data_IF_202779771974
#
_entry.id   IF_202779771974
#
_cell.length_a   1.000
_cell.length_b   1.000
_cell.length_c   1.000
_cell.angle_alpha   90.00
_cell.angle_beta   90.00
_cell.angle_gamma   90.00
#
_symmetry.space_group_name_H-M   'P 1'
#
loop_
_entity.id
_entity.type
_entity.pdbx_description
1 polymer ?
#
# COMPACT_ATOMS: atom_id res chain seq x y z
N UNK A 1 -3.08 35.33 -3.07
CA UNK A 1 -2.00 33.77 -4.32
C UNK A 1 -1.59 32.76 -3.50
N UNK A 2 -0.98 31.91 -4.20
CA UNK A 2 -0.93 30.11 -3.74
C UNK A 2 0.41 30.61 -2.79
N UNK A 3 0.30 29.41 -2.15
CA UNK A 3 1.80 29.28 -1.23
C UNK A 3 2.48 28.52 -1.65
N UNK A 4 3.52 29.44 -1.89
CA UNK A 4 5.23 28.76 -3.07
C UNK A 4 6.06 28.19 -2.02
N UNK A 5 5.99 26.71 -2.54
CA UNK A 5 6.91 26.12 -1.81
C UNK A 5 8.37 26.81 -1.70
N UNK A 6 9.00 26.58 -0.45
CA UNK A 6 10.25 27.40 -0.13
C UNK A 6 11.63 27.46 -1.48
N UNK A 7 11.67 26.61 -1.90
CA UNK A 7 12.78 26.11 -2.98
C UNK A 7 12.63 26.89 -4.27
N UNK A 8 11.16 27.14 -4.93
CA UNK A 8 10.39 28.03 -5.51
C UNK A 8 10.45 29.61 -5.14
N UNK A 9 10.89 30.13 -4.14
CA UNK A 9 10.95 31.63 -3.27
C UNK A 9 11.58 32.70 -4.56
N UNK A 10 12.47 32.30 -4.82
CA UNK A 10 13.44 33.12 -6.05
C UNK A 10 13.24 32.39 -7.51
N UNK A 11 12.39 31.68 -7.68
CA UNK A 11 12.56 31.80 -8.97
C UNK A 11 11.32 32.27 -10.01
N UNK A 12 12.10 33.19 -11.19
CA UNK A 12 11.92 33.97 -11.77
C UNK A 12 9.85 33.62 -11.97
N UNK A 13 9.50 32.43 -12.51
CA UNK A 13 8.15 31.70 -12.54
C UNK A 13 7.08 31.89 -11.59
N UNK A 14 6.50 32.19 -11.70
CA UNK A 14 4.93 32.46 -10.59
C UNK A 14 3.19 31.27 -11.17
N UNK A 15 2.93 31.07 -10.35
CA UNK A 15 1.34 30.17 -11.18
C UNK A 15 0.88 31.58 -11.72
N UNK A 16 0.02 31.30 -12.87
CA UNK A 16 -1.06 32.01 -13.62
C UNK A 16 -2.25 31.56 -13.24
N UNK A 17 -2.69 30.41 -13.04
CA UNK A 17 -4.11 30.26 -12.56
C UNK A 17 -3.98 30.60 -10.64
N UNK A 18 -5.83 30.86 -10.70
CA UNK A 18 -6.31 31.38 -9.88
C UNK A 18 -6.76 30.55 -8.12
N UNK A 19 -4.94 29.81 -7.82
CA UNK A 19 -5.60 28.87 -7.08
C UNK A 19 -5.61 29.21 -5.84
N UNK A 20 -6.36 28.67 -5.02
CA UNK A 20 -6.74 29.25 -3.49
C UNK A 20 -5.44 29.66 -2.26
N UNK A 21 -5.61 31.04 -1.54
CA UNK A 21 -4.60 30.96 -0.91
C UNK A 21 -3.96 30.07 -0.16
N UNK A 22 -4.81 29.20 0.67
CA UNK A 22 -4.57 28.20 1.18
C UNK A 22 -3.52 26.83 0.36
N UNK A 23 -3.77 26.72 -0.48
CA UNK A 23 -2.94 25.97 -1.71
C UNK A 23 -1.68 26.04 -1.23
N UNK A 24 -0.60 25.25 -1.24
CA UNK A 24 0.77 24.55 -1.48
C UNK A 24 0.97 24.54 -2.85
N UNK A 25 1.95 24.82 -3.36
CA UNK A 25 2.16 24.69 -4.59
C UNK A 25 3.54 24.64 -4.85
N UNK A 26 4.14 23.51 -5.82
CA UNK A 26 5.50 23.44 -6.42
C UNK A 26 5.60 23.20 -7.81
N UNK A 27 7.01 23.15 -8.51
CA UNK A 27 7.27 22.80 -10.04
C UNK A 27 8.06 22.56 -10.31
N UNK A 28 8.38 21.73 -11.58
CA UNK A 28 9.74 21.57 -12.23
C UNK A 28 9.69 21.56 -13.91
N UNK A 29 10.60 22.29 -14.06
CA UNK A 29 11.09 21.91 -16.22
C UNK A 29 10.86 20.78 -16.38
N UNK A 30 11.52 19.54 -14.96
CA UNK A 30 12.09 18.70 -15.96
C UNK A 30 11.34 17.86 -14.82
N UNK A 31 11.01 16.41 -15.32
CA UNK A 31 10.68 15.73 -14.17
C UNK A 31 10.97 14.09 -14.76
N UNK A 32 10.83 12.92 -14.28
CA UNK A 32 10.51 11.60 -14.45
C UNK A 32 9.25 10.91 -14.18
N UNK A 33 8.37 10.11 -15.18
CA UNK A 33 7.56 9.40 -14.69
C UNK A 33 7.91 8.13 -15.19
N UNK A 34 7.79 7.29 -14.00
CA UNK A 34 7.84 5.27 -14.18
C UNK A 34 6.38 5.17 -14.51
N UNK A 35 6.58 4.16 -15.28
CA UNK A 35 5.70 3.10 -15.50
C UNK A 35 5.89 1.50 -15.50
N UNK A 36 5.34 0.89 -15.44
CA UNK A 36 5.61 -0.94 -16.17
C UNK A 36 5.75 -0.73 -17.91
N UNK A 37 5.30 0.59 -18.42
CA UNK A 37 5.08 0.54 -19.95
C UNK A 37 6.57 1.13 -20.51
N UNK A 38 7.20 1.78 -19.39
CA UNK A 38 8.22 2.45 -19.73
C UNK A 38 8.45 3.97 -18.77
N UNK A 39 9.34 5.09 -19.08
CA UNK A 39 9.80 6.05 -18.41
C UNK A 39 9.80 6.95 -19.34
N UNK A 40 9.13 8.73 -19.20
CA UNK A 40 9.23 9.32 -20.05
C UNK A 40 10.05 10.53 -18.66
N UNK A 41 9.96 11.56 -19.29
CA UNK A 41 10.30 13.00 -18.98
C UNK A 41 9.49 13.99 -18.83
N UNK A 42 8.48 15.23 -18.15
CA UNK A 42 8.01 15.83 -18.25
C UNK A 42 8.28 16.88 -17.07
N UNK A 43 7.47 18.26 -17.73
CA UNK A 43 7.06 19.14 -16.53
C UNK A 43 6.16 18.78 -16.03
N UNK A 44 6.48 19.28 -14.70
CA UNK A 44 5.23 18.94 -13.64
C UNK A 44 4.62 20.25 -13.02
N UNK A 45 3.70 20.20 -11.83
CA UNK A 45 3.25 21.32 -11.57
C UNK A 45 2.19 20.74 -10.38
N UNK A 46 2.72 20.83 -9.53
CA UNK A 46 2.09 19.96 -8.02
C UNK A 46 1.11 20.83 -6.95
N UNK A 47 0.23 20.83 -6.75
CA UNK A 47 -1.13 21.19 -6.12
C UNK A 47 -1.66 20.58 -4.46
N UNK A 48 -1.19 21.26 -3.58
CA UNK A 48 -1.74 20.67 -2.08
C UNK A 48 -3.09 21.82 -1.83
N UNK A 49 -3.95 21.08 -2.26
CA UNK A 49 -5.35 22.32 -1.89
C UNK A 49 -5.88 21.99 0.18
N UNK A 50 -5.88 22.98 0.41
CA UNK A 50 -6.10 22.92 1.94
C UNK A 50 -8.17 23.11 1.68
N UNK A 51 -8.37 23.18 1.47
CA UNK A 51 -10.29 23.37 0.98
C UNK A 51 -10.97 22.36 0.79
N UNK A 52 -10.89 21.09 1.57
CA UNK A 52 -11.65 20.29 1.69
C UNK A 52 -11.59 19.09 0.49
N UNK A 53 -10.79 19.69 -0.67
CA UNK A 53 -11.05 19.02 -1.81
C UNK A 53 -10.57 17.21 -1.88
N UNK A 54 -9.43 17.58 -1.00
CA UNK A 54 -8.27 16.33 -0.30
C UNK A 54 -7.50 16.25 -1.31
N UNK A 55 -6.45 15.82 -0.42
CA UNK A 55 -5.27 14.80 -2.21
C UNK A 55 -3.93 15.72 -2.23
N UNK A 56 -3.50 14.92 -3.04
CA UNK A 56 -2.29 15.79 -4.18
C UNK A 56 -2.53 15.81 -5.70
N UNK A 57 -2.56 16.71 -6.11
CA UNK A 57 -2.64 16.98 -7.49
C UNK A 57 -1.50 16.99 -8.26
N UNK A 58 -1.01 16.54 -9.42
CA UNK A 58 -0.13 16.78 -10.36
C UNK A 58 -0.50 17.15 -11.28
N UNK A 59 -0.56 17.79 -12.11
CA UNK A 59 -0.09 17.76 -13.85
C UNK A 59 0.70 17.94 -14.23
N UNK A 60 0.85 17.54 -15.80
CA UNK A 60 2.19 17.34 -16.68
C UNK A 60 2.18 17.86 -17.74
N UNK A 61 3.18 18.04 -18.47
CA UNK A 61 3.17 19.26 -19.73
C UNK A 61 4.79 19.13 -20.23
N UNK A 62 4.69 19.72 -21.37
CA UNK A 62 5.97 20.15 -21.97
C UNK A 62 6.74 21.09 -21.11
N UNK A 63 5.69 22.07 -20.76
CA UNK A 63 6.17 23.54 -19.73
C UNK A 63 5.57 23.39 -18.33
N UNK A 64 5.80 24.24 -17.60
CA UNK A 64 5.47 24.37 -16.89
C UNK A 64 3.83 24.80 -16.41
N UNK A 65 3.52 25.77 -17.17
CA UNK A 65 2.35 26.76 -17.72
C UNK A 65 1.64 25.51 -18.31
N UNK A 66 2.24 24.39 -18.95
CA UNK A 66 0.79 23.03 -19.24
C UNK A 66 0.63 22.39 -18.29
N UNK A 67 1.72 21.95 -17.68
CA UNK A 67 1.78 20.93 -16.66
C UNK A 67 0.54 22.35 -15.72
N UNK A 68 0.72 23.28 -15.40
CA UNK A 68 -0.32 24.37 -14.14
C UNK A 68 -1.54 24.23 -14.89
N UNK A 69 -1.87 24.04 -16.09
CA UNK A 69 -3.03 24.27 -16.63
C UNK A 69 -3.52 22.54 -16.45
N UNK A 70 -3.14 21.70 -16.50
CA UNK A 70 -3.29 20.42 -16.51
C UNK A 70 -3.69 20.20 -14.88
N UNK A 71 -2.67 20.73 -14.10
CA UNK A 71 -3.06 20.17 -12.46
C UNK A 71 -4.26 21.46 -12.03
N UNK A 72 -4.44 22.69 -12.71
CA UNK A 72 -5.68 23.43 -12.31
C UNK A 72 -7.29 22.90 -12.68
N UNK A 73 -7.21 22.38 -14.15
CA UNK A 73 -8.10 21.28 -14.55
C UNK A 73 -8.58 20.70 -13.38
N UNK A 74 -7.51 19.18 -12.84
CA UNK A 74 -8.24 18.48 -12.34
C UNK A 74 -8.62 19.18 -10.96
N UNK A 75 -7.76 20.20 -10.63
CA UNK A 75 -8.38 21.14 -8.94
C UNK A 75 -9.94 21.57 -9.57
N UNK A 76 -10.17 21.62 -10.27
CA UNK A 76 -12.02 22.62 -10.52
C UNK A 76 -12.37 21.37 -10.97
N UNK A 77 -12.38 20.31 -11.25
CA UNK A 77 -13.00 18.84 -11.39
C UNK A 77 -13.36 18.59 -9.95
N UNK A 78 -12.20 18.24 -9.42
CA UNK A 78 -12.44 18.04 -7.92
C UNK A 78 -13.05 19.08 -6.57
N UNK A 79 -13.01 19.88 -7.02
CA UNK A 79 -13.23 21.22 -5.86
C UNK A 79 -14.84 21.07 -6.66
N UNK A 80 -15.33 20.95 -7.81
CA UNK A 80 -16.88 20.86 -7.95
C UNK A 80 -17.72 19.59 -7.91
N UNK A 81 -17.12 18.67 -7.70
CA UNK A 81 -17.48 17.47 -7.14
C UNK A 81 -17.74 17.99 -5.33
N UNK A 82 -16.94 18.33 -4.85
CA UNK A 82 -17.03 18.81 -3.57
C UNK A 82 -18.45 19.73 -3.49
N UNK A 83 -18.58 21.08 -4.09
CA UNK A 83 -19.61 21.41 -4.38
C UNK A 83 -20.90 21.05 -4.19
N UNK A 84 -21.04 20.21 -5.69
CA UNK A 84 -22.54 20.01 -6.16
C UNK A 84 -22.62 18.25 -5.59
N UNK A 85 -22.35 18.11 -4.33
CA UNK A 85 -23.21 16.81 -3.41
C UNK A 85 -22.01 15.63 -3.70
N UNK A 86 -21.11 15.81 -3.32
CA UNK A 86 -20.12 15.11 -3.15
C UNK A 86 -19.40 14.25 -3.95
N UNK A 87 -18.21 13.51 -3.37
CA UNK A 87 -17.74 12.39 -5.20
C UNK A 87 -18.42 11.14 -4.73
N UNK A 88 -18.98 10.35 -5.88
CA UNK A 88 -19.50 8.63 -5.99
C UNK A 88 -17.63 7.54 -6.34
N UNK A 89 -17.98 7.20 -5.35
CA UNK A 89 -16.27 6.59 -5.60
C UNK A 89 -16.74 5.03 -5.94
N UNK A 90 -16.00 4.53 -6.98
CA UNK A 90 -15.73 3.61 -7.88
C UNK A 90 -14.46 2.27 -7.62
N UNK A 91 -14.13 0.97 -7.43
CA UNK A 91 -13.21 0.69 -7.54
C UNK A 91 -12.24 0.52 -8.99
N UNK A 92 -12.99 0.80 -10.02
CA UNK A 92 -12.91 0.72 -11.43
C UNK A 92 -12.14 1.75 -12.27
N UNK A 93 -10.59 1.36 -12.37
CA UNK A 93 -9.94 2.14 -13.08
C UNK A 93 -10.30 2.86 -14.44
N UNK A 94 -11.30 1.92 -15.39
CA UNK A 94 -11.96 2.35 -16.28
C UNK A 94 -13.39 3.44 -16.23
N UNK A 95 -13.42 3.99 -16.85
CA UNK A 95 -14.84 4.46 -17.30
C UNK A 95 -14.30 5.27 -18.72
N UNK A 96 -14.32 4.80 -19.77
CA UNK A 96 -13.81 5.14 -20.94
C UNK A 96 -14.90 6.16 -21.47
N UNK A 97 -14.38 6.89 -21.68
CA UNK A 97 -15.13 7.95 -22.84
C UNK A 97 -15.78 7.17 -23.96
N UNK A 98 -17.50 7.35 -24.32
CA UNK A 98 -17.54 6.22 -25.38
C UNK A 98 -17.01 6.71 -26.95
N UNK A 99 -16.12 7.66 -26.80
CA UNK A 99 -15.47 8.13 -28.28
C UNK A 99 -13.91 7.82 -28.51
N UNK A 100 -13.47 7.32 -27.44
CA UNK A 100 -12.20 7.02 -27.75
C UNK A 100 -11.93 5.98 -29.28
N UNK A 101 -11.52 6.58 -30.27
CA UNK A 101 -11.22 6.03 -31.56
C UNK A 101 -10.72 5.03 -31.75
N UNK A 102 -9.95 4.58 -30.60
CA UNK A 102 -8.76 2.96 -30.60
C UNK A 102 -9.49 2.42 -29.76
N UNK A 103 -11.14 1.93 -29.75
CA UNK A 103 -12.31 0.96 -29.19
C UNK A 103 -12.67 -0.02 -30.50
N UNK A 104 -12.01 -0.97 -31.04
CA UNK A 104 -12.11 -1.52 -32.34
C UNK A 104 -13.27 -2.81 -31.90
N UNK A 105 -14.09 -2.33 -30.97
CA UNK A 105 -15.19 -3.10 -30.31
C UNK A 105 -16.67 -3.19 -30.49
N UNK A 106 -17.22 -3.99 -31.35
CA UNK A 106 -18.77 -3.44 -31.92
C UNK A 106 -19.82 -3.68 -30.67
N UNK A 107 -21.17 -2.93 -31.07
CA UNK A 107 -21.83 -2.93 -30.02
C UNK A 107 -22.70 -1.84 -30.50
N UNK A 108 -24.15 -2.00 -31.01
CA UNK A 108 -24.64 -0.91 -31.66
C UNK A 108 -26.27 -0.80 -30.75
N UNK A 109 -26.43 -0.02 -29.97
CA UNK A 109 -27.92 -0.09 -28.81
C UNK A 109 -28.20 1.14 -28.07
N UNK A 110 -29.12 2.20 -28.70
CA UNK A 110 -29.69 3.14 -27.82
C UNK A 110 -29.18 4.49 -26.97
N UNK A 111 -29.75 5.25 -27.60
CA UNK A 111 -29.86 6.03 -26.62
C UNK A 111 -30.51 6.26 -25.14
N UNK A 112 -29.44 6.74 -23.79
CA UNK A 112 -30.12 7.39 -23.03
C UNK A 112 -29.21 7.26 -22.12
N UNK A 113 -28.48 8.32 -21.20
CA UNK A 113 -28.00 8.75 -20.06
C UNK A 113 -26.06 8.79 -20.71
N UNK A 114 -26.06 10.29 -20.45
CA UNK A 114 -24.18 10.41 -20.83
C UNK A 114 -23.58 9.12 -19.58
N UNK A 115 -23.05 8.25 -19.43
CA UNK A 115 -22.58 7.20 -18.82
C UNK A 115 -21.42 6.84 -19.44
N UNK A 116 -20.25 6.66 -18.62
CA UNK A 116 -18.99 6.18 -19.31
C UNK A 116 -19.20 4.77 -18.74
N UNK A 117 -18.66 3.64 -19.45
CA UNK A 117 -19.01 1.99 -19.35
C UNK A 117 -17.85 1.68 -18.59
N UNK A 118 -17.88 0.86 -17.90
CA UNK A 118 -16.60 -0.32 -16.93
C UNK A 118 -16.37 -1.08 -18.62
N UNK A 119 -14.68 -1.50 -18.82
CA UNK A 119 -14.22 -2.10 -19.75
C UNK A 119 -14.31 -3.41 -19.01
N UNK A 120 -14.59 -4.53 -19.86
CA UNK A 120 -14.25 -6.00 -19.48
C UNK A 120 -13.03 -6.78 -19.12
N UNK A 121 -11.65 -5.68 -18.45
CA UNK A 121 -10.64 -5.74 -18.12
C UNK A 121 -10.59 -4.49 -17.33
N UNK A 122 -11.54 -4.57 -15.82
CA UNK A 122 -11.17 -3.80 -14.45
C UNK A 122 -9.95 -4.40 -13.87
N UNK A 123 -8.74 -3.23 -13.99
CA UNK A 123 -7.79 -3.96 -12.62
C UNK A 123 -8.27 -2.80 -11.64
N UNK A 124 -9.15 -3.19 -10.83
CA UNK A 124 -9.87 -2.44 -9.49
C UNK A 124 -9.08 -3.24 -8.43
N UNK A 125 -8.72 -1.71 -7.53
CA UNK A 125 -7.94 -1.89 -6.41
C UNK A 125 -8.58 -2.75 -5.49
N UNK A 126 -7.41 -3.37 -4.73
CA UNK A 126 -8.61 -4.48 -3.39
C UNK A 126 -8.38 -3.53 -2.03
N UNK A 127 -7.11 -3.25 -1.94
CA UNK A 127 -6.31 -2.05 -1.07
C UNK A 127 -7.39 -0.97 -0.31
N UNK A 128 -8.31 -1.04 -0.91
CA UNK A 128 -9.41 0.40 -0.29
C UNK A 128 -9.20 1.51 -1.18
N UNK A 129 -8.13 1.65 -2.09
CA UNK A 129 -7.91 2.34 -3.25
C UNK A 129 -9.46 2.83 -4.21
N UNK A 130 -10.13 3.69 -4.18
CA UNK A 130 -11.00 4.50 -5.65
C UNK A 130 -10.95 5.38 -6.18
N UNK A 131 -11.75 5.64 -7.17
CA UNK A 131 -12.02 7.30 -8.20
C UNK A 131 -13.17 7.33 -8.37
N UNK A 132 -13.31 8.47 -8.24
CA UNK A 132 -14.78 9.67 -8.42
C UNK A 132 -14.94 9.02 -9.59
N UNK A 133 -16.60 8.85 -9.78
CA UNK A 133 -17.02 8.90 -11.25
C UNK A 133 -17.38 9.87 -11.47
N UNK A 134 -17.43 10.71 -11.03
CA UNK A 134 -17.85 12.53 -11.92
C UNK A 134 -16.51 12.57 -11.85
N UNK A 135 -15.16 13.37 -11.32
CA UNK A 135 -13.88 13.72 -11.18
C UNK A 135 -13.02 13.25 -11.76
N UNK A 136 -12.85 11.84 -11.47
CA UNK A 136 -12.12 11.16 -11.58
C UNK A 136 -10.89 10.88 -10.74
N UNK A 137 -10.90 11.51 -9.56
CA UNK A 137 -9.80 11.47 -8.40
C UNK A 137 -9.80 10.57 -7.75
N UNK A 138 -8.70 9.97 -7.38
CA UNK A 138 -8.19 9.14 -6.64
C UNK A 138 -8.19 9.39 -5.41
N UNK A 139 -8.68 8.26 -4.58
CA UNK A 139 -8.65 8.23 -2.90
C UNK A 139 -8.81 6.71 -2.43
N UNK A 140 -8.33 6.79 -1.00
CA UNK A 140 -8.81 5.31 -0.17
C UNK A 140 -9.76 5.51 0.52
N UNK A 141 -11.31 5.56 0.15
CA UNK A 141 -12.33 5.78 0.63
C UNK A 141 -13.21 4.62 0.89
N UNK A 142 -12.89 3.88 0.17
CA UNK A 142 -13.80 2.63 0.62
C UNK A 142 -12.84 1.04 1.31
N UNK A 143 -13.77 0.25 1.93
CA UNK A 143 -13.00 0.06 2.50
C UNK A 143 -12.63 -1.52 2.33
N UNK A 144 -11.34 -2.49 2.55
CA UNK A 144 -10.70 -3.05 1.47
C UNK A 144 -11.51 -4.47 0.95
N UNK A 145 -11.51 -4.97 0.12
CA UNK A 145 -12.12 -6.25 -0.61
C UNK A 145 -11.17 -7.42 -0.04
N UNK A 146 -11.67 -8.12 1.19
CA UNK A 146 -11.43 -9.24 1.58
C UNK A 146 -11.72 -10.61 0.83
N UNK A 147 -10.51 -11.52 0.38
CA UNK A 147 -11.16 -12.66 -0.17
C UNK A 147 -11.58 -13.50 0.52
N UNK A 148 -12.83 -14.11 0.33
CA UNK A 148 -13.07 -14.73 1.54
C UNK A 148 -11.73 -15.89 1.37
N UNK A 149 -12.00 -16.65 2.53
CA UNK A 149 -11.32 -17.60 2.74
C UNK A 149 -9.47 -17.55 2.93
N UNK A 150 -9.49 -15.85 2.63
CA UNK A 150 -7.82 -15.28 2.42
C UNK A 150 -7.04 -15.83 4.29
N UNK A 151 -7.76 -15.79 5.06
CA UNK A 151 -7.34 -16.47 6.44
C UNK A 151 -6.80 -17.53 7.10
N UNK A 152 -7.35 -18.56 5.87
CA UNK A 152 -6.48 -20.18 5.52
C UNK A 152 -4.80 -20.41 4.80
N UNK A 153 -5.08 -18.96 3.69
CA UNK A 153 -4.11 -18.93 3.33
C UNK A 153 -2.55 -19.05 3.91
N UNK A 154 -1.86 -19.90 3.44
CA UNK A 154 -0.30 -20.15 3.97
C UNK A 154 0.05 -18.56 4.43
N UNK A 155 0.65 -18.81 5.60
CA UNK A 155 1.71 -17.00 6.04
C UNK A 155 2.65 -17.24 5.05
N UNK A 156 2.55 -15.83 5.01
CA UNK A 156 3.81 -15.33 4.60
C UNK A 156 4.77 -14.80 4.94
N UNK A 157 6.00 -14.88 4.52
CA UNK A 157 7.17 -15.82 5.33
C UNK A 157 7.52 -13.91 6.36
N UNK A 158 6.77 -12.79 5.75
CA UNK A 158 7.00 -11.42 6.86
C UNK A 158 5.90 -12.08 7.53
N UNK A 159 5.10 -12.21 7.55
CA UNK A 159 4.08 -13.20 9.04
C UNK A 159 5.00 -14.35 10.26
N UNK A 160 5.85 -15.14 9.54
CA UNK A 160 6.24 -16.03 9.82
C UNK A 160 7.90 -15.08 10.78
N UNK A 161 8.31 -14.11 10.17
CA UNK A 161 9.13 -13.10 11.16
C UNK A 161 8.48 -12.57 12.00
N UNK A 162 8.08 -11.97 11.45
CA UNK A 162 7.01 -11.15 12.65
C UNK A 162 6.42 -11.86 13.84
N UNK A 163 5.90 -12.68 13.78
CA UNK A 163 5.63 -14.44 14.63
C UNK A 163 7.29 -14.61 15.69
N UNK A 164 8.28 -14.97 15.11
CA UNK A 164 9.29 -14.80 15.45
C UNK A 164 10.27 -14.00 16.07
N UNK A 165 9.92 -12.51 15.78
CA UNK A 165 9.94 -11.14 16.26
C UNK A 165 9.31 -11.13 17.29
N UNK A 166 8.49 -11.76 17.92
CA UNK A 166 8.05 -11.26 19.05
C UNK A 166 7.09 -10.56 18.82
N UNK A 167 6.46 -10.48 17.34
CA UNK A 167 5.22 -9.33 17.42
C UNK A 167 3.78 -9.23 17.92
N UNK A 168 3.60 -10.11 18.10
CA UNK A 168 2.30 -10.54 19.38
C UNK A 168 2.30 -10.38 20.51
N UNK A 169 3.40 -9.77 21.35
CA UNK A 169 3.44 -8.82 22.56
C UNK A 169 2.55 -7.66 22.14
N UNK A 170 2.84 -6.87 23.65
CA UNK A 170 2.15 -5.53 23.03
C UNK A 170 3.17 -4.52 23.04
N UNK A 171 3.64 -3.85 22.81
CA UNK A 171 5.07 -3.24 22.08
C UNK A 171 4.73 -1.81 22.81
N UNK A 172 5.59 -0.79 23.66
CA UNK A 172 5.50 0.70 24.37
C UNK A 172 5.28 1.57 22.87
N UNK A 173 6.04 1.16 21.81
CA UNK A 173 5.46 2.58 20.75
C UNK A 173 3.70 2.35 20.16
N UNK A 174 3.35 1.21 20.23
CA UNK A 174 2.13 1.23 19.54
C UNK A 174 1.09 2.15 20.38
N UNK A 175 1.46 3.51 21.03
CA UNK A 175 0.90 4.34 21.94
C UNK A 175 -0.05 5.05 20.36
N UNK A 176 0.63 5.42 19.53
CA UNK A 176 -0.17 5.67 18.69
C UNK A 176 -1.44 5.41 18.07
N UNK A 177 -1.66 3.91 17.84
CA UNK A 177 -2.63 3.28 17.42
C UNK A 177 -3.04 2.27 18.02
N UNK A 178 -3.02 1.62 19.34
CA UNK A 178 -3.46 0.73 19.85
C UNK A 178 -4.60 -0.17 19.59
N UNK A 179 -5.77 0.13 18.85
CA UNK A 179 -6.23 -0.63 18.00
C UNK A 179 -6.31 -1.32 16.92
N UNK A 180 -5.68 -0.24 15.98
CA UNK A 180 -4.96 -1.19 15.22
C UNK A 180 -3.90 -2.54 15.30
N UNK A 181 -3.42 -1.93 16.21
CA UNK A 181 -2.10 -3.28 16.45
C UNK A 181 -2.91 -4.32 17.15
N UNK A 182 -3.35 -3.94 17.81
CA UNK A 182 -4.15 -5.50 19.01
C UNK A 182 -5.14 -5.82 17.90
N UNK A 183 -5.52 -5.62 16.72
CA UNK A 183 -6.36 -5.88 15.64
C UNK A 183 -5.41 -7.26 15.36
N UNK A 184 -4.71 -6.45 14.33
CA UNK A 184 -3.28 -7.02 13.82
C UNK A 184 -2.51 -7.99 14.84
N UNK A 185 -2.40 -8.43 15.80
CA UNK A 185 -1.67 -9.01 16.60
C UNK A 185 -2.54 -10.35 16.98
N UNK A 186 -4.27 -10.03 17.27
CA UNK A 186 -5.16 -10.81 17.66
C UNK A 186 -5.49 -11.64 16.19
N UNK A 187 -5.42 -11.14 14.82
CA UNK A 187 -5.53 -11.35 14.00
C UNK A 187 -4.49 -12.99 13.80
N UNK A 188 -3.08 -12.52 13.71
CA UNK A 188 -2.01 -13.24 13.74
C UNK A 188 -2.01 -14.45 14.79
N UNK A 189 -2.41 -14.22 16.11
CA UNK A 189 -2.03 -15.35 16.85
C UNK A 189 -3.71 -16.52 16.53
N UNK A 190 -4.72 -16.08 16.17
CA UNK A 190 -5.70 -16.79 15.44
C UNK A 190 -5.30 -17.59 14.09
N UNK A 191 -4.14 -17.09 13.29
CA UNK A 191 -3.91 -17.66 12.15
C UNK A 191 -2.69 -18.82 12.75
N UNK A 192 -2.03 -18.42 13.03
CA UNK A 192 -0.98 -19.14 14.35
C UNK A 192 -1.74 -20.68 15.08
N UNK A 193 -2.59 -20.13 15.55
CA UNK A 193 -3.65 -21.56 15.90
C UNK A 193 -4.40 -22.64 15.05
N UNK A 194 -4.80 -21.22 14.01
CA UNK A 194 -5.55 -22.52 13.04
C UNK A 194 -4.34 -23.32 11.97
N UNK A 195 -3.06 -23.14 11.96
CA UNK A 195 -1.87 -23.97 11.37
C UNK A 195 -1.82 -24.67 11.85
N UNK A 196 -1.50 -24.66 13.32
CA UNK A 196 -1.18 -25.52 14.28
C UNK A 196 0.19 -24.91 15.04
N UNK A 197 0.72 -23.66 14.38
CA UNK A 197 1.71 -23.05 15.45
C UNK A 197 1.21 -22.87 16.37
N UNK A 198 2.43 -23.61 17.40
CA UNK A 198 2.33 -23.38 19.20
C UNK A 198 3.31 -22.45 19.39
N UNK A 199 2.57 -21.40 19.96
CA UNK A 199 3.19 -20.20 20.54
C UNK A 199 3.06 -20.12 21.70
N UNK A 200 4.29 -19.33 22.59
CA UNK A 200 4.53 -19.18 23.66
C UNK A 200 2.98 -18.05 24.40
N UNK A 201 2.31 -18.04 25.32
CA UNK A 201 1.57 -16.90 26.31
C UNK A 201 2.54 -15.72 25.99
N UNK A 202 2.10 -14.82 25.32
CA UNK A 202 2.74 -13.33 25.43
C UNK A 202 2.55 -12.54 26.49
N UNK A 203 1.68 -12.80 27.66
CA UNK A 203 1.51 -12.04 28.72
C UNK A 203 1.94 -13.45 29.97
N UNK A 204 2.51 -14.14 29.89
CA UNK A 204 3.14 -15.23 30.37
C UNK A 204 3.92 -14.18 31.67
N UNK A 205 4.14 -14.45 32.74
CA UNK A 205 5.33 -13.64 33.48
C UNK A 205 6.69 -13.66 33.24
N UNK A 206 7.21 -15.17 33.25
CA UNK A 206 8.46 -15.43 32.13
C UNK A 206 8.89 -14.67 31.12
N UNK A 207 8.09 -13.85 30.26
CA UNK A 207 7.75 -13.22 28.84
C UNK A 207 7.70 -11.91 28.91
N UNK A 208 7.85 -11.23 30.41
CA UNK A 208 7.65 -9.80 30.33
C UNK A 208 9.34 -9.07 30.68
N UNK A 209 9.73 -8.29 29.71
CA UNK A 209 10.78 -7.44 29.52
C UNK A 209 10.84 -6.94 30.96
N UNK A 210 12.12 -7.29 31.48
CA UNK A 210 12.72 -6.49 32.47
C UNK A 210 12.84 -4.72 32.33
N UNK A 211 12.23 -4.09 33.56
CA UNK A 211 12.34 -2.87 33.07
C UNK A 211 13.41 -1.81 32.32
N UNK A 212 14.79 -2.66 32.33
CA UNK A 212 16.25 -1.96 32.20
C UNK A 212 16.64 -3.13 31.71
N UNK A 213 16.18 -4.13 30.63
CA UNK A 213 16.51 -4.81 29.70
C UNK A 213 17.15 -4.15 28.61
N UNK A 214 18.48 -4.98 28.24
CA UNK A 214 19.29 -4.39 27.44
C UNK A 214 18.20 -4.52 25.66
N UNK A 215 18.05 -3.42 25.07
CA UNK A 215 17.59 -3.85 23.69
C UNK A 215 17.89 -4.58 22.89
N UNK A 216 19.51 -5.29 22.97
CA UNK A 216 20.14 -6.34 22.19
C UNK A 216 20.34 -7.30 23.13
N UNK A 217 19.70 -7.78 24.49
CA UNK A 217 19.78 -9.13 24.82
C UNK A 217 18.87 -9.47 24.56
N UNK A 218 18.92 -11.15 24.95
CA UNK A 218 18.12 -12.35 24.24
C UNK A 218 16.90 -12.20 25.37
N UNK A 219 16.04 -11.68 24.58
CA UNK A 219 14.36 -11.61 24.72
C UNK A 219 13.98 -13.05 24.93
N UNK A 220 14.09 -13.80 26.19
CA UNK A 220 13.09 -14.82 26.34
C UNK A 220 11.84 -15.41 25.43
N UNK A 221 11.11 -14.03 25.07
CA UNK A 221 9.78 -14.00 24.28
C UNK A 221 10.02 -15.02 22.90
N UNK A 222 11.24 -13.67 22.44
CA UNK A 222 11.06 -13.89 20.77
C UNK A 222 12.04 -14.67 20.87
N UNK A 223 12.74 -15.48 21.49
CA UNK A 223 13.32 -16.95 21.52
C UNK A 223 12.14 -17.86 21.44
N UNK A 224 11.43 -18.15 22.27
CA UNK A 224 10.33 -18.56 22.48
C UNK A 224 9.36 -19.00 21.32
N UNK A 225 9.00 -17.58 20.46
CA UNK A 225 8.34 -17.88 19.80
C UNK A 225 9.19 -17.75 17.91
N UNK A 226 10.42 -17.72 18.08
CA UNK A 226 11.65 -18.11 17.09
C UNK A 226 11.55 -19.87 17.18
N UNK A 227 11.92 -20.40 18.40
CA UNK A 227 12.08 -21.47 18.47
C UNK A 227 10.31 -22.30 17.75
N UNK A 228 9.58 -21.71 17.99
CA UNK A 228 7.97 -22.44 17.72
C UNK A 228 7.87 -22.12 15.87
N UNK A 229 8.38 -21.27 15.61
CA UNK A 229 8.45 -20.43 13.96
C UNK A 229 9.11 -22.07 13.49
N UNK A 230 10.39 -22.32 13.90
CA UNK A 230 11.56 -22.96 13.25
C UNK A 230 10.94 -24.33 13.53
N UNK A 231 10.43 -24.87 14.33
CA UNK A 231 9.95 -26.03 14.58
C UNK A 231 8.46 -26.25 13.40
N UNK A 232 7.84 -24.99 13.10
CA UNK A 232 6.59 -25.08 12.60
C UNK A 232 7.48 -25.02 11.02
N UNK A 233 8.30 -24.74 10.38
CA UNK A 233 9.10 -24.39 9.55
C UNK A 233 9.77 -25.65 9.08
N UNK A 234 10.25 -26.53 9.94
CA UNK A 234 11.00 -27.78 9.68
C UNK A 234 9.66 -28.56 9.20
N UNK A 235 8.39 -29.21 9.48
CA UNK A 235 7.69 -28.96 9.50
C UNK A 235 6.71 -28.95 7.99
N UNK A 236 7.07 -27.69 7.65
CA UNK A 236 6.45 -27.34 6.62
C UNK A 236 7.34 -26.68 5.12
N UNK A 237 9.03 -26.87 5.33
CA UNK A 237 9.98 -26.93 4.78
C UNK A 237 9.64 -26.63 3.25
N UNK A 238 9.55 -27.78 2.97
CA UNK A 238 9.18 -28.12 1.67
C UNK A 238 7.78 -27.34 0.39
N UNK A 239 6.90 -27.31 1.25
CA UNK A 239 5.63 -26.10 0.70
C UNK A 239 5.92 -25.07 1.01
N UNK A 240 6.94 -24.52 1.88
CA UNK A 240 7.55 -22.88 1.65
C UNK A 240 8.27 -22.47 1.08
N UNK A 241 9.58 -23.39 1.10
CA UNK A 241 10.29 -23.11 -0.50
C UNK A 241 9.68 -22.84 -1.63
N UNK A 242 8.57 -24.03 -2.06
CA UNK A 242 8.26 -23.94 -3.34
C UNK A 242 7.22 -22.75 -3.50
N UNK A 243 6.19 -22.72 -2.44
CA UNK A 243 5.64 -21.34 -2.66
C UNK A 243 6.93 -19.77 -2.51
N UNK A 244 7.66 -19.59 -2.14
CA UNK A 244 8.64 -18.59 -2.28
C UNK A 244 9.18 -18.59 -3.93
N UNK A 245 9.79 -19.90 -4.04
CA UNK A 245 10.05 -20.37 -5.60
C UNK A 245 9.02 -19.67 -6.41
N UNK A 246 7.83 -19.95 -6.47
CA UNK A 246 7.18 -19.64 -7.53
C UNK A 246 6.71 -18.04 -7.75
N UNK A 247 7.30 -17.47 -6.47
CA UNK A 247 7.13 -15.67 -6.31
C UNK A 247 8.24 -14.94 -7.13
N UNK A 248 8.72 -15.39 -7.55
CA UNK A 248 9.64 -14.83 -8.70
C UNK A 248 11.34 -13.94 -8.64
N UNK A 249 11.84 -13.35 -9.02
CA UNK A 249 12.89 -13.03 -8.97
C UNK A 249 12.60 -11.49 -8.40
N UNK A 250 11.74 -11.06 -8.02
CA UNK A 250 11.22 -9.78 -6.95
C UNK A 250 12.34 -9.69 -5.96
N UNK A 251 12.71 -8.36 -5.62
CA UNK A 251 13.40 -7.62 -4.30
C UNK A 251 12.48 -8.08 -3.20
N UNK A 252 10.77 -8.38 -3.15
CA UNK A 252 10.49 -9.28 -2.01
C UNK A 252 10.91 -10.99 -2.21
N UNK A 253 10.87 -11.33 -3.49
CA UNK A 253 11.32 -12.68 -3.04
C UNK A 253 12.60 -12.65 -2.72
N UNK A 254 13.36 -11.65 -2.88
CA UNK A 254 15.25 -12.26 -2.18
C UNK A 254 15.41 -11.78 -0.73
N UNK A 255 14.44 -11.52 -0.15
CA UNK A 255 14.08 -11.10 1.35
C UNK A 255 13.34 -12.33 1.88
N UNK A 256 12.45 -12.52 0.94
CA UNK A 256 12.12 -13.94 1.58
C UNK A 256 12.84 -14.65 1.14
N UNK A 257 13.36 -15.13 0.73
CA UNK A 257 14.42 -16.29 0.71
C UNK A 257 15.71 -16.42 1.77
N UNK A 258 16.19 -14.98 2.51
CA UNK A 258 17.10 -14.48 3.05
C UNK A 258 16.47 -15.03 4.61
N UNK A 259 15.06 -14.53 4.60
CA UNK A 259 14.50 -15.12 5.81
C UNK A 259 13.85 -16.68 6.04
N UNK A 260 13.41 -17.54 5.13
CA UNK A 260 13.81 -18.81 4.81
C UNK A 260 14.96 -19.48 4.90
N UNK A 261 16.09 -18.98 4.56
CA UNK A 261 17.50 -19.68 5.01
C UNK A 261 17.73 -19.32 6.34
N UNK A 262 17.58 -18.18 6.77
CA UNK A 262 17.75 -18.61 8.42
C UNK A 262 16.88 -18.88 9.46
N UNK A 263 15.49 -19.31 8.71
CA UNK A 263 14.72 -20.33 9.67
C UNK A 263 15.68 -22.12 9.09
N UNK A 264 15.87 -21.98 8.01
CA UNK A 264 16.37 -23.09 7.43
C UNK A 264 18.16 -23.55 8.30
N UNK A 265 18.67 -22.32 8.90
CA UNK A 265 19.98 -22.67 9.39
C UNK A 265 19.09 -22.86 10.92
N UNK A 266 18.80 -22.48 11.63
CA UNK A 266 18.09 -22.63 12.39
C UNK A 266 17.61 -23.75 13.19
N UNK A 267 16.67 -24.48 11.97
CA UNK A 267 16.16 -25.62 12.15
C UNK A 267 17.08 -26.80 12.02
N UNK A 268 18.24 -26.90 11.54
CA UNK A 268 19.67 -27.65 10.96
C UNK A 268 20.18 -27.44 12.41
N UNK A 269 20.41 -26.06 12.87
CA UNK A 269 21.06 -26.08 14.13
C UNK A 269 20.61 -26.70 15.58
N UNK A 270 18.91 -27.35 15.62
CA UNK A 270 18.04 -27.80 16.44
C UNK A 270 18.19 -29.13 16.33
N UNK A 271 18.80 -29.55 14.97
CA UNK A 271 18.34 -31.06 14.38
C UNK A 271 16.99 -31.66 14.20
N UNK A 272 16.52 -30.34 13.38
CA UNK A 272 15.04 -31.06 13.23
C UNK A 272 15.38 -31.39 11.55
N UNK A 273 16.12 -30.67 11.14
CA UNK A 273 16.56 -30.55 9.51
C UNK A 273 18.03 -31.32 9.36
N UNK A 274 18.10 -32.01 8.28
CA UNK A 274 19.71 -32.56 7.65
C UNK A 274 20.38 -31.11 7.38
N UNK A 275 21.89 -31.31 7.56
CA UNK A 275 22.07 -30.35 7.47
C UNK A 275 22.83 -30.90 5.62
N UNK A 276 22.41 -29.57 4.48
CA UNK A 276 22.22 -30.03 3.49
C UNK A 276 23.70 -29.57 2.81
#
# INVERSE_FOLDING_TARGET
MPRIAPQHANDPWRPLRAWPDTCLVQWGGKGVVLSESGSYGTAFFEAFPNDGSGGYLRGEGKTVEEAEADCFSQWQRQHACHTTGGHRWTRARRLKPRDDPRDDGAGSGSHSRRGRRLGARVHTYTNGGCFCLKCGAFATAMAEVVELGAWKAPFSVSELETIADGGLRQEPWERRDPVRWAKYRRRLALRAKLHGLKLPDPNHPAHALAPDADPFEDDVYCMACREAVVRFYAKEHLRLRDEASAQGASIGGFFDGLHLASFHRDAVSMGLLPAE
#
